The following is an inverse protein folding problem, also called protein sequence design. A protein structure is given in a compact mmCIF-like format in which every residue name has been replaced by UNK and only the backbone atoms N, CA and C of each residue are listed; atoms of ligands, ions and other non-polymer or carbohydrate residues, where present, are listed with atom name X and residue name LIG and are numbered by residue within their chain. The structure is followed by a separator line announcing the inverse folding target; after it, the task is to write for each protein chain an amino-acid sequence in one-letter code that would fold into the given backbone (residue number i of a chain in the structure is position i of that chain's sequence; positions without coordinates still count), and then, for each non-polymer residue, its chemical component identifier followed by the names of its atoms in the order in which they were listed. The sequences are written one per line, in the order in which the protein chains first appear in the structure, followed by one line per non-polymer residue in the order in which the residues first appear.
data_IF_706165224628
#
_entry.id   IF_706165224628
#
_cell.length_a   1.000
_cell.length_b   1.000
_cell.length_c   1.000
_cell.angle_alpha   90.00
_cell.angle_beta   90.00
_cell.angle_gamma   90.00
#
_symmetry.space_group_name_H-M   'P 1'
#
loop_
_entity.id
_entity.type
_entity.pdbx_description
1 polymer ?
#
# COMPACT_ATOMS: atom_id res chain seq x y z
N UNK A 1 19.32 -12.57 3.48
CA UNK A 1 20.15 -11.44 4.38
C UNK A 1 20.74 -10.67 3.68
N UNK A 2 20.24 -9.50 3.26
CA UNK A 2 20.94 -8.57 2.32
C UNK A 2 20.99 -7.37 3.08
N UNK A 3 22.59 -6.57 3.20
CA UNK A 3 22.77 -5.18 3.51
C UNK A 3 22.13 -4.46 2.58
N UNK A 4 21.13 -3.61 3.24
CA UNK A 4 20.63 -2.52 2.24
C UNK A 4 21.10 -1.19 2.70
N UNK A 5 21.33 -0.31 1.29
CA UNK A 5 21.65 1.08 1.82
C UNK A 5 20.70 1.88 1.87
N UNK A 6 19.42 1.70 1.66
CA UNK A 6 18.29 2.52 0.98
C UNK A 6 17.53 2.19 2.27
N UNK A 7 16.83 3.67 2.86
CA UNK A 7 15.49 3.62 3.50
C UNK A 7 14.45 2.20 3.00
N UNK A 8 14.30 2.39 1.64
CA UNK A 8 13.04 1.21 1.19
C UNK A 8 13.76 0.14 1.11
N UNK A 9 14.69 -0.22 1.42
CA UNK A 9 15.21 -1.64 1.41
C UNK A 9 15.16 -2.17 2.68
N UNK A 10 15.47 -1.25 3.69
CA UNK A 10 15.30 -1.61 5.09
C UNK A 10 14.00 -1.62 5.62
N UNK A 11 12.75 -0.67 5.01
CA UNK A 11 11.47 -0.98 5.04
C UNK A 11 10.95 -2.22 4.94
N UNK A 12 12.00 -2.77 3.81
CA UNK A 12 10.98 -3.77 3.10
C UNK A 12 11.51 -5.48 3.60
N UNK A 13 12.86 -4.96 4.10
CA UNK A 13 13.72 -6.56 5.73
C UNK A 13 12.40 -6.68 6.71
N UNK A 14 12.41 -5.53 6.58
CA UNK A 14 11.23 -4.92 8.30
C UNK A 14 9.86 -5.99 8.40
N UNK A 15 9.38 -5.30 7.21
CA UNK A 15 8.15 -5.95 6.77
C UNK A 15 8.21 -7.37 6.25
N UNK A 16 8.38 -7.78 5.75
CA UNK A 16 9.31 -9.15 5.15
C UNK A 16 9.46 -10.35 6.29
N UNK A 17 9.65 -9.53 7.32
CA UNK A 17 10.50 -10.22 8.69
C UNK A 17 8.82 -10.48 9.41
N UNK A 18 8.16 -9.13 9.58
CA UNK A 18 6.83 -9.18 10.46
C UNK A 18 6.04 -9.90 9.82
N UNK A 19 5.69 -10.19 8.18
CA UNK A 19 4.36 -10.54 7.59
C UNK A 19 4.91 -11.66 7.71
N UNK A 20 6.36 -12.70 7.46
CA UNK A 20 6.41 -14.13 7.79
C UNK A 20 5.84 -14.94 9.51
N UNK A 21 5.89 -14.17 10.06
CA UNK A 21 5.24 -14.32 11.51
C UNK A 21 6.76 -14.60 12.65
N UNK A 22 7.96 -14.67 11.61
CA UNK A 22 9.59 -14.83 12.99
C UNK A 22 9.56 -13.86 13.29
N UNK A 23 9.20 -12.53 13.24
CA UNK A 23 9.54 -11.05 14.35
C UNK A 23 8.25 -10.73 14.54
N UNK A 24 8.19 -9.94 15.60
CA UNK A 24 6.83 -9.35 16.53
C UNK A 24 7.48 -8.30 16.18
N UNK A 25 6.62 -7.05 15.43
CA UNK A 25 7.20 -5.78 15.15
C UNK A 25 7.64 -5.12 16.72
N UNK A 26 7.10 -5.33 17.63
CA UNK A 26 7.40 -4.60 19.39
C UNK A 26 9.29 -5.43 19.18
N UNK A 27 9.52 -5.85 18.82
CA UNK A 27 10.67 -6.62 19.19
C UNK A 27 11.62 -5.87 18.08
N UNK A 28 11.28 -5.65 16.93
CA UNK A 28 12.06 -5.03 16.25
C UNK A 28 12.52 -3.36 16.41
N UNK A 29 11.30 -2.97 17.18
CA UNK A 29 11.23 -1.28 17.87
C UNK A 29 11.74 -1.39 19.32
N UNK A 30 12.06 -2.56 20.17
CA UNK A 30 12.85 -2.58 20.71
C UNK A 30 14.50 -3.16 21.03
N UNK A 31 14.60 -3.96 19.91
CA UNK A 31 15.96 -3.89 18.70
C UNK A 31 16.48 -3.00 18.45
N UNK A 32 16.10 -1.48 18.19
CA UNK A 32 16.64 -0.41 17.64
C UNK A 32 16.82 0.20 18.92
N UNK A 33 16.06 0.59 20.09
CA UNK A 33 16.45 1.25 20.93
C UNK A 33 17.91 0.83 21.46
N UNK A 34 18.38 -0.33 21.21
CA UNK A 34 19.86 -0.40 21.64
C UNK A 34 20.35 0.40 20.86
N UNK A 35 20.04 0.73 19.27
CA UNK A 35 20.75 0.65 18.53
C UNK A 35 20.70 2.12 17.88
N UNK A 36 21.77 3.41 18.38
CA UNK A 36 20.94 4.76 18.66
C UNK A 36 21.46 5.31 16.98
N UNK A 37 23.05 4.39 16.43
CA UNK A 37 23.32 4.97 15.56
C UNK A 37 22.95 3.76 14.05
N UNK A 38 21.65 3.18 14.28
CA UNK A 38 21.13 2.67 13.02
C UNK A 38 20.94 3.98 11.93
N UNK A 39 20.73 3.45 10.77
CA UNK A 39 21.03 4.60 9.73
C UNK A 39 19.35 4.25 9.48
N UNK A 40 18.71 5.36 9.12
CA UNK A 40 17.56 5.54 8.91
C UNK A 40 16.77 5.11 10.01
N UNK A 41 16.92 5.06 11.07
CA UNK A 41 16.69 5.12 13.26
C UNK A 41 14.74 5.79 12.90
N UNK A 42 15.56 7.22 12.64
CA UNK A 42 14.07 8.23 12.63
C UNK A 42 12.93 7.96 11.44
N UNK A 43 13.22 7.84 10.12
CA UNK A 43 12.44 7.27 9.49
C UNK A 43 11.70 6.17 9.50
N UNK A 44 12.74 4.86 10.09
CA UNK A 44 12.26 3.21 10.15
C UNK A 44 11.07 3.50 11.78
N UNK A 45 11.22 3.91 12.47
CA UNK A 45 10.53 4.17 14.03
C UNK A 45 9.10 3.80 13.52
N UNK A 46 8.81 5.25 13.41
CA UNK A 46 7.21 5.24 12.73
C UNK A 46 6.37 4.05 12.27
N UNK A 47 7.30 3.95 11.33
CA UNK A 47 6.97 2.87 10.15
C UNK A 47 6.63 1.17 10.48
N UNK A 48 8.05 1.22 12.05
CA UNK A 48 7.58 0.03 12.52
C UNK A 48 6.48 0.31 13.78
N UNK A 49 6.48 1.64 14.19
CA UNK A 49 5.29 1.40 15.47
C UNK A 49 3.87 1.46 14.68
N UNK A 50 3.50 1.80 13.28
CA UNK A 50 2.52 1.93 12.32
C UNK A 50 2.27 -0.25 12.60
N UNK A 51 3.34 -0.63 11.96
CA UNK A 51 3.20 -2.21 11.45
C UNK A 51 2.50 -2.90 13.35
N UNK A 52 3.27 -2.46 14.54
CA UNK A 52 2.83 -2.70 15.47
C UNK A 52 1.46 -2.39 16.07
N UNK A 53 1.16 -1.80 15.34
CA UNK A 53 -0.19 -1.11 15.76
C UNK A 53 -1.10 -1.83 15.38
N UNK A 54 -1.24 -2.77 14.31
CA UNK A 54 -2.25 -3.83 13.76
C UNK A 54 -2.56 -3.29 12.68
N UNK A 55 -1.71 -2.38 11.91
CA UNK A 55 -1.96 -2.13 10.16
C UNK A 55 -1.75 -3.34 9.35
N UNK A 56 -2.60 -3.77 8.64
CA UNK A 56 -2.79 -4.72 8.14
C UNK A 56 -1.46 -4.90 6.84
N UNK A 57 -0.89 -3.84 6.31
CA UNK A 57 0.57 -3.60 6.06
C UNK A 57 0.75 -1.83 6.82
N UNK A 58 2.19 -1.14 6.55
CA UNK A 58 2.13 0.20 6.27
C UNK A 58 1.95 0.82 5.00
N UNK A 59 1.48 -0.45 3.91
CA UNK A 59 1.66 0.60 2.77
C UNK A 59 0.14 0.96 2.89
N UNK A 60 -1.15 0.07 3.58
CA UNK A 60 -1.92 0.55 3.76
C UNK A 60 -2.27 1.90 4.04
N UNK A 61 -1.78 1.91 4.95
CA UNK A 61 -1.64 3.11 6.20
C UNK A 61 -1.15 4.73 5.20
N UNK A 62 0.04 4.27 4.41
CA UNK A 62 0.76 5.06 3.31
C UNK A 62 -0.07 5.63 1.67
N UNK A 63 -1.15 4.60 1.59
CA UNK A 63 -2.14 4.57 0.41
C UNK A 63 -3.05 5.45 1.07
N UNK A 64 -3.66 5.18 2.08
CA UNK A 64 -4.77 6.29 2.82
C UNK A 64 -4.60 7.54 3.03
N UNK A 65 -3.15 8.06 3.35
CA UNK A 65 -2.56 8.93 3.99
C UNK A 65 -1.97 9.80 2.80
N UNK A 66 -1.37 9.27 2.15
CA UNK A 66 -0.80 9.68 0.87
C UNK A 66 -1.32 10.10 -0.30
N UNK A 67 -2.30 9.24 -0.86
CA UNK A 67 -3.17 9.04 -2.08
C UNK A 67 -4.48 9.26 -1.65
N UNK A 68 -4.95 8.79 -0.83
CA UNK A 68 -6.46 9.17 -0.68
C UNK A 68 -6.76 10.52 -0.13
N UNK A 69 -6.38 10.88 1.33
CA UNK A 69 -6.64 12.30 1.89
C UNK A 69 -5.94 13.10 1.45
N UNK A 70 -4.77 12.78 0.96
CA UNK A 70 -3.90 14.24 0.54
C UNK A 70 -4.85 14.88 -0.55
N UNK A 71 -5.48 13.98 -1.21
CA UNK A 71 -6.23 14.26 -3.17
C UNK A 71 -7.58 14.48 -2.64
N UNK A 72 -7.83 14.46 -1.52
CA UNK A 72 -9.51 14.41 -1.07
C UNK A 72 -10.52 13.06 -1.95
N UNK A 73 -9.47 12.03 -2.25
CA UNK A 73 -10.02 10.90 -2.83
C UNK A 73 -11.49 10.04 -1.84
N UNK A 74 -12.41 10.00 -2.77
CA UNK A 74 -13.76 9.08 -1.60
C UNK A 74 -12.63 7.87 -1.03
N UNK A 75 -13.03 7.27 0.29
CA UNK A 75 -12.52 6.62 0.85
C UNK A 75 -12.93 5.10 1.12
N UNK A 76 -12.21 4.30 1.08
CA UNK A 76 -12.80 2.92 0.41
C UNK A 76 -12.53 2.33 1.32
N UNK A 77 -13.15 0.98 1.49
CA UNK A 77 -13.86 0.22 2.67
C UNK A 77 -12.39 -1.09 2.19
N UNK A 78 -12.30 -1.30 3.35
CA UNK A 78 -10.61 -2.15 3.93
C UNK A 78 -10.74 -3.59 4.44
N UNK A 79 -10.17 -4.29 3.52
CA UNK A 79 -10.02 -5.66 4.17
C UNK A 79 -12.00 -6.39 3.49
N UNK A 80 -12.02 -5.95 2.26
CA UNK A 80 -13.43 -6.71 2.49
C UNK A 80 -13.41 -7.90 1.67
N UNK A 81 -13.93 -8.97 2.69
CA UNK A 81 -14.05 -10.50 2.16
C UNK A 81 -15.20 -10.81 0.75
N UNK A 82 -14.34 -11.22 -0.13
CA UNK A 82 -15.11 -12.07 -1.22
C UNK A 82 -14.55 -12.75 -1.86
N UNK A 83 -15.00 -13.81 -2.78
CA UNK A 83 -14.83 -15.37 -3.19
C UNK A 83 -12.89 -16.04 -2.20
N UNK A 84 -13.73 -16.11 -0.51
CA UNK A 84 -12.76 -16.70 0.21
C UNK A 84 -11.82 -15.57 0.40
N UNK A 85 -11.24 -14.83 -0.34
CA UNK A 85 -10.02 -13.63 0.15
C UNK A 85 -10.19 -12.55 0.27
N UNK A 86 -9.16 -11.62 0.80
CA UNK A 86 -9.77 -10.44 1.30
C UNK A 86 -8.82 -9.17 0.23
N UNK A 87 -9.59 -8.14 -0.03
CA UNK A 87 -9.24 -7.11 -0.90
C UNK A 87 -8.68 -5.83 -0.05
N UNK A 88 -7.57 -5.03 -0.31
CA UNK A 88 -6.74 -4.38 0.31
C UNK A 88 -7.55 -3.09 0.69
N UNK A 89 -8.00 -2.69 -0.50
CA UNK A 89 -8.98 -1.23 -0.78
C UNK A 89 -10.01 -1.43 -1.68
N UNK A 90 -11.78 -1.60 -1.29
CA UNK A 90 -12.15 -1.17 -2.29
C UNK A 90 -13.16 -0.15 -2.52
N UNK A 91 -13.62 0.49 -3.23
CA UNK A 91 -14.04 1.48 -3.71
C UNK A 91 -15.45 1.18 -4.40
N UNK A 92 -16.51 1.11 -3.52
CA UNK A 92 -17.98 0.74 -2.91
C UNK A 92 -18.67 1.92 -4.10
N UNK A 93 -19.26 1.60 -4.97
CA UNK A 93 -20.17 2.37 -6.24
C UNK A 93 -19.01 2.97 -7.50
N UNK A 94 -17.68 2.46 -7.28
CA UNK A 94 -17.03 2.74 -8.52
C UNK A 94 -16.57 1.10 -9.31
N UNK A 95 -16.73 0.28 -8.44
CA UNK A 95 -16.54 -0.54 -8.57
C UNK A 95 -14.57 -1.26 -9.10
N UNK A 96 -14.05 -0.08 -8.24
CA UNK A 96 -12.32 -0.75 -8.50
C UNK A 96 -11.94 -1.35 -6.77
N UNK A 97 -11.45 -1.52 -7.18
CA UNK A 97 -9.98 -2.98 -6.38
C UNK A 97 -9.25 -2.19 -6.42
N UNK A 98 -7.97 -1.59 -5.33
CA UNK A 98 -6.91 -1.28 -5.23
C UNK A 98 -6.02 -2.34 -4.37
N UNK A 99 -5.39 -3.55 -4.91
CA UNK A 99 -4.22 -4.09 -4.02
C UNK A 99 -2.78 -3.82 -3.70
N UNK A 100 -2.51 -3.69 -2.55
CA UNK A 100 -1.63 -3.21 -1.82
C UNK A 100 -0.05 -4.30 -1.67
N UNK A 101 0.27 -4.08 -2.98
CA UNK A 101 1.74 -5.45 -2.90
C UNK A 101 2.83 -4.84 -2.17
N UNK A 102 2.74 -4.86 -0.90
CA UNK A 102 3.62 -4.37 0.04
C UNK A 102 5.41 -5.29 0.20
N UNK A 103 5.22 -6.17 -0.88
CA UNK A 103 6.54 -7.20 -1.31
C UNK A 103 7.09 -6.89 -2.59
N UNK A 104 8.42 -6.53 -2.44
CA UNK A 104 9.12 -6.31 -3.80
C UNK A 104 8.47 -7.93 -4.58
N UNK A 105 7.53 -8.48 -5.43
CA UNK A 105 6.98 -9.36 -6.44
C UNK A 105 8.31 -9.73 -7.27
N UNK A 106 9.26 -10.44 -6.61
CA UNK A 106 10.51 -11.34 -7.61
C UNK A 106 10.07 -12.63 -7.57
N UNK A 107 9.06 -12.76 -6.73
CA UNK A 107 8.70 -14.44 -6.89
C UNK A 107 7.57 -15.25 -7.47
N UNK A 108 8.04 -16.06 -8.79
CA UNK A 108 7.23 -16.61 -9.46
C UNK A 108 6.10 -17.36 -8.87
N UNK A 109 6.45 -18.13 -8.02
CA UNK A 109 5.68 -18.97 -7.45
C UNK A 109 3.95 -18.30 -7.34
N UNK A 110 3.53 -17.02 -6.93
CA UNK A 110 2.35 -16.60 -6.94
C UNK A 110 1.72 -16.02 -8.11
N UNK A 111 2.13 -16.36 -9.88
CA UNK A 111 1.65 -15.54 -10.40
C UNK A 111 0.25 -16.91 -10.91
N UNK A 112 -0.07 -17.48 -10.83
CA UNK A 112 -1.18 -18.32 -11.01
C UNK A 112 -2.62 -18.23 -10.30
N UNK A 113 -1.96 -17.82 -8.77
CA UNK A 113 -3.30 -17.28 -7.63
C UNK A 113 -3.74 -15.82 -7.99
N UNK A 114 -2.34 -15.18 -8.27
CA UNK A 114 -2.55 -13.57 -8.81
C UNK A 114 -3.60 -13.15 -10.31
N UNK A 115 -3.16 -14.40 -11.24
CA UNK A 115 -4.31 -14.38 -12.25
C UNK A 115 -5.79 -15.25 -11.92
N UNK A 116 -5.19 -15.94 -11.98
CA UNK A 116 -7.21 -16.59 -11.02
C UNK A 116 -8.24 -15.75 -10.13
N UNK A 117 -7.16 -14.38 -9.48
CA UNK A 117 -7.95 -13.05 -8.93
C UNK A 117 -8.21 -12.15 -9.95
N UNK A 118 -7.42 -12.16 -10.58
CA UNK A 118 -7.63 -10.78 -11.75
C UNK A 118 -9.05 -11.05 -12.65
N UNK A 119 -8.78 -12.42 -12.74
CA UNK A 119 -10.18 -12.79 -13.35
C UNK A 119 -11.38 -12.66 -12.66
N UNK A 120 -11.18 -13.29 -11.73
CA UNK A 120 -12.64 -13.23 -10.93
C UNK A 120 -12.64 -11.43 -10.48
N UNK A 121 -12.07 -10.99 -10.45
CA UNK A 121 -12.12 -9.21 -10.34
C UNK A 121 -12.75 -8.87 -11.98
N UNK A 122 -12.40 -9.38 -12.62
CA UNK A 122 -13.16 -9.08 -14.28
C UNK A 122 -14.42 -9.81 -14.38
N UNK A 123 -14.50 -10.72 -13.96
CA UNK A 123 -15.89 -11.33 -13.83
C UNK A 123 -16.92 -10.44 -13.18
N UNK A 124 -16.59 -9.87 -12.12
CA UNK A 124 -17.06 -9.04 -11.16
C UNK A 124 -17.67 -7.50 -11.95
N UNK A 125 -16.67 -7.37 -12.95
CA UNK A 125 -16.73 -6.45 -13.46
C UNK A 125 -15.89 -5.07 -12.85
N UNK A 126 -14.94 -5.27 -11.77
CA UNK A 126 -13.89 -4.41 -10.83
C UNK A 126 -12.87 -4.34 -12.01
N UNK A 127 -12.55 -2.98 -11.97
CA UNK A 127 -11.23 -2.91 -12.54
C UNK A 127 -10.25 -3.20 -11.33
N UNK A 128 -9.45 -3.19 -11.13
CA UNK A 128 -8.31 -3.66 -10.20
C UNK A 128 -6.56 -2.76 -11.17
N UNK A 129 -6.44 -1.72 -10.11
CA UNK A 129 -4.91 -1.28 -9.37
C UNK A 129 -4.12 -1.92 -8.62
N UNK A 130 -2.90 -2.21 -8.98
CA UNK A 130 -1.95 -2.82 -7.92
C UNK A 130 -0.88 -1.58 -7.81
N UNK A 131 -0.35 -1.92 -6.67
CA UNK A 131 0.30 -1.10 -6.15
C UNK A 131 1.73 -1.74 -5.26
N UNK A 132 2.61 -1.29 -5.70
CA UNK A 132 3.88 -1.21 -4.91
C UNK A 132 4.32 -0.44 -3.70
N UNK A 133 4.99 -0.68 -2.92
CA UNK A 133 5.82 -0.02 -1.97
C UNK A 133 6.26 1.66 -2.37
N UNK A 134 7.08 1.77 -3.96
CA UNK A 134 7.66 2.45 -4.24
C UNK A 134 6.27 3.59 -5.02
N UNK A 135 5.11 3.26 -5.53
CA UNK A 135 4.14 3.50 -6.08
C UNK A 135 3.63 4.85 -5.15
N UNK A 136 3.43 4.18 -4.37
CA UNK A 136 2.52 4.93 -2.96
C UNK A 136 3.35 5.73 -2.59
N UNK A 137 5.06 5.54 -1.91
CA UNK A 137 6.36 6.11 -0.81
C UNK A 137 6.85 7.30 -1.95
N UNK A 138 7.11 6.79 -3.58
CA UNK A 138 7.60 7.45 -4.03
C UNK A 138 6.96 8.49 -4.91
N UNK A 139 6.10 8.20 -5.71
CA UNK A 139 4.91 8.77 -6.65
C UNK A 139 3.58 8.46 -5.86
N UNK A 140 3.29 9.28 -5.15
CA UNK A 140 1.82 8.92 -4.58
C UNK A 140 0.91 9.64 -5.05
N UNK A 141 1.78 10.73 -6.06
CA UNK A 141 0.16 11.43 -6.35
C UNK A 141 -0.07 11.14 -7.89
N UNK A 142 0.82 9.79 -8.65
CA UNK A 142 0.78 9.53 -9.90
C UNK A 142 -0.22 8.34 -9.67
N UNK A 143 -0.39 7.85 -8.59
CA UNK A 143 -1.13 6.79 -7.71
C UNK A 143 -2.65 7.08 -7.90
N UNK A 144 -2.62 8.74 -7.45
CA UNK A 144 -3.50 8.97 -7.09
C UNK A 144 -4.35 9.64 -8.13
N UNK A 145 -3.87 10.34 -9.47
CA UNK A 145 -4.34 9.91 -10.61
C UNK A 145 -4.62 8.81 -11.21
N UNK A 146 -4.10 7.84 -11.73
CA UNK A 146 -4.28 6.45 -11.98
C UNK A 146 -6.54 6.16 -11.38
N UNK A 147 -6.18 6.11 -9.62
CA UNK A 147 -7.31 5.79 -9.08
C UNK A 147 -8.34 6.94 -9.67
N UNK A 148 -8.16 8.30 -9.46
CA UNK A 148 -9.65 8.93 -9.79
C UNK A 148 -9.22 9.17 -11.10
N UNK A 149 -8.93 8.71 -12.18
CA UNK A 149 -9.51 8.31 -13.79
C UNK A 149 -9.93 7.16 -13.37
N UNK A 150 -10.07 6.27 -13.30
CA UNK A 150 -10.96 4.96 -12.66
C UNK A 150 -12.67 5.34 -12.01
N UNK A 151 -12.44 6.60 -10.63
CA UNK A 151 -13.07 6.90 -9.94
C UNK A 151 -14.26 7.49 -11.29
N UNK A 152 -13.66 8.63 -12.15
CA UNK A 152 -14.14 8.91 -12.96
C UNK A 152 -14.97 8.59 -13.94
N UNK A 153 -14.65 7.18 -14.47
CA UNK A 153 -15.32 6.30 -15.50
C UNK A 153 -16.80 6.46 -14.62
N UNK A 154 -17.06 6.17 -13.53
CA UNK A 154 -18.21 6.30 -13.13
C UNK A 154 -19.03 7.62 -12.80
N UNK A 155 -18.38 8.46 -12.11
CA UNK A 155 -18.41 9.86 -11.61
C UNK A 155 -17.40 10.93 -12.29
N UNK A 156 -17.99 11.70 -13.45
CA UNK A 156 -16.90 12.32 -13.89
C UNK A 156 -16.60 13.27 -13.52
N UNK A 157 -17.49 13.81 -12.90
CA UNK A 157 -17.32 15.61 -11.85
C UNK A 157 -16.74 15.28 -10.90
N UNK A 158 -16.17 13.86 -10.23
CA UNK A 158 -15.28 13.77 -9.03
C UNK A 158 -14.68 14.73 -8.60
N UNK A 159 -14.42 15.02 -7.63
CA UNK A 159 -13.60 16.56 -7.55
C UNK A 159 -12.14 15.81 -6.62
N UNK A 160 -11.22 16.58 -6.95
CA UNK A 160 -9.91 16.09 -6.49
C UNK A 160 -9.20 17.02 -6.04
N UNK A 161 -8.28 17.14 -4.70
CA UNK A 161 -7.41 18.06 -4.44
C UNK A 161 -5.96 17.97 -4.71
N UNK A 162 -5.57 18.94 -5.43
CA UNK A 162 -3.95 19.05 -5.43
C UNK A 162 -3.37 18.93 -4.09
N UNK A 163 -2.42 18.41 -3.56
CA UNK A 163 -1.14 18.37 -2.23
C UNK A 163 -0.32 19.39 -2.33
N UNK A 164 -0.16 19.99 -3.51
CA UNK A 164 0.88 20.74 -3.71
C UNK A 164 1.19 21.50 -4.89
N UNK A 165 1.70 22.49 -5.41
CA UNK A 165 2.14 23.01 -6.68
C UNK A 165 2.52 22.20 -7.83
N UNK A 166 3.59 20.80 -7.44
CA UNK A 166 3.78 19.76 -8.26
C UNK A 166 2.82 19.05 -8.78
N UNK A 167 1.75 18.85 -7.78
CA UNK A 167 0.77 17.99 -7.95
C UNK A 167 0.13 17.26 -9.19
N UNK A 168 0.11 16.76 -10.21
CA UNK A 168 -0.16 16.27 -11.07
C UNK A 168 -2.07 16.14 -10.89
N UNK A 169 -2.19 15.88 -10.05
CA UNK A 169 -3.75 15.81 -9.86
C UNK A 169 -4.72 17.16 -10.09
N UNK A 170 -6.09 16.77 -11.11
CA UNK A 170 -6.57 17.87 -11.45
C UNK A 170 -8.21 16.64 -11.53
#
# INVERSE_FOLDING_TARGET
MGITRSLDGAAAVIAEACQSGRVAPAEIVRAMAGRPRLRHRRSLRPIIEDVAAGSHSLLELRYLRDVERKHALPTGQRQRAVDREFTDVFYAGFELVVELDGQLHLVPRQRWRDLDRDNRATLRTESTLRYGWFDVTGRPCEAAVQVLQVLRRRTPALAAKRCGPTCPVR
#
